data_IF_365515334446
#
_entry.id   IF_365515334446
#
_cell.length_a   1.000
_cell.length_b   1.000
_cell.length_c   1.000
_cell.angle_alpha   90.00
_cell.angle_beta   90.00
_cell.angle_gamma   90.00
#
_symmetry.space_group_name_H-M   'P 1'
#
loop_
_entity.id
_entity.type
_entity.pdbx_description
1 polymer ?
#
# COMPACT_ATOMS: atom_id res chain seq x y z
N UNK A 1 -5.19 -2.44 27.46
CA UNK A 1 -5.14 -0.38 27.24
C UNK A 1 -3.59 -0.28 26.35
N UNK A 2 -2.29 -1.41 26.57
CA UNK A 2 -1.52 -1.40 25.22
C UNK A 2 -1.60 -1.57 23.82
N UNK A 3 -2.72 -2.62 23.95
CA UNK A 3 -2.38 -2.97 21.92
C UNK A 3 -3.25 -2.23 21.10
N UNK A 4 -3.86 -0.93 22.05
CA UNK A 4 -4.48 -0.11 21.47
C UNK A 4 -3.82 1.44 20.55
N UNK A 5 -3.18 1.47 21.81
CA UNK A 5 -2.06 2.73 21.68
C UNK A 5 -0.63 2.04 20.42
N UNK A 6 -0.85 0.99 19.97
CA UNK A 6 0.45 0.18 19.19
C UNK A 6 -0.36 0.43 17.93
N UNK A 7 -1.56 -0.17 18.19
CA UNK A 7 -2.70 -0.47 16.83
C UNK A 7 -2.39 0.93 16.23
N UNK A 8 -2.90 2.03 17.18
CA UNK A 8 -3.24 3.14 16.58
C UNK A 8 -2.06 4.17 16.01
N UNK A 9 -0.55 3.51 16.76
CA UNK A 9 0.71 4.15 16.50
C UNK A 9 0.81 3.23 14.89
N UNK A 10 0.67 2.29 14.59
CA UNK A 10 1.01 1.62 13.41
C UNK A 10 -0.03 2.04 12.31
N UNK A 11 -1.29 2.18 12.69
CA UNK A 11 -2.31 2.88 11.55
C UNK A 11 -1.57 4.34 11.04
N UNK A 12 -1.26 5.26 12.26
CA UNK A 12 -0.49 6.43 12.15
C UNK A 12 0.76 6.30 10.98
N UNK A 13 1.46 5.68 11.14
CA UNK A 13 2.93 5.44 10.34
C UNK A 13 2.33 4.87 8.97
N UNK A 14 0.81 4.20 8.65
CA UNK A 14 0.82 3.94 7.72
C UNK A 14 0.82 4.59 6.28
N UNK A 15 0.02 6.10 7.01
CA UNK A 15 0.04 6.92 5.68
C UNK A 15 0.75 7.61 5.20
N UNK A 16 2.22 7.60 5.79
CA UNK A 16 3.07 8.03 5.26
C UNK A 16 3.77 7.07 3.81
N UNK A 17 2.96 5.95 3.46
CA UNK A 17 3.57 5.13 2.43
C UNK A 17 2.85 5.36 1.45
N UNK A 18 1.91 6.65 1.46
CA UNK A 18 1.44 6.78 0.07
C UNK A 18 2.16 8.28 -0.67
N UNK A 19 2.16 7.51 -2.12
CA UNK A 19 3.44 7.72 -3.04
C UNK A 19 3.40 9.41 -3.37
N UNK A 20 2.15 9.89 -3.04
CA UNK A 20 1.31 11.20 -3.58
C UNK A 20 0.93 11.39 -4.86
N UNK A 21 0.46 12.30 -5.33
CA UNK A 21 0.17 12.58 -6.88
C UNK A 21 1.15 13.46 -7.85
N UNK A 22 2.42 12.63 -7.98
CA UNK A 22 3.46 12.52 -9.08
C UNK A 22 3.23 13.69 -10.12
N UNK A 23 3.68 15.12 -10.52
CA UNK A 23 3.95 15.83 -11.00
C UNK A 23 4.11 15.22 -12.52
N UNK A 24 2.98 15.80 -13.34
CA UNK A 24 3.31 15.27 -14.98
C UNK A 24 4.45 15.44 -15.38
N UNK A 25 5.20 14.52 -15.48
CA UNK A 25 6.78 14.40 -16.18
C UNK A 25 6.82 14.85 -17.78
N UNK A 26 7.49 15.87 -18.00
CA UNK A 26 7.43 16.51 -19.52
C UNK A 26 7.54 15.26 -20.49
N UNK A 27 6.76 15.39 -20.97
CA UNK A 27 6.80 14.24 -22.33
C UNK A 27 6.97 14.36 -23.47
N UNK A 28 8.32 14.01 -23.42
CA UNK A 28 9.54 13.94 -25.04
C UNK A 28 8.60 12.71 -26.02
N UNK A 29 8.08 12.65 -26.96
CA UNK A 29 7.61 11.47 -27.90
C UNK A 29 8.35 10.43 -27.64
N UNK A 30 8.51 9.65 -26.58
CA UNK A 30 8.92 8.03 -26.01
C UNK A 30 8.40 6.99 -26.91
N UNK A 31 8.95 6.83 -27.68
CA UNK A 31 8.45 5.17 -28.32
C UNK A 31 8.05 4.22 -27.51
N UNK A 32 6.83 4.37 -27.14
CA UNK A 32 6.63 3.38 -26.40
C UNK A 32 7.22 2.07 -25.56
N UNK A 33 7.57 2.31 -24.27
CA UNK A 33 7.84 0.68 -23.75
C UNK A 33 7.91 1.41 -22.33
N UNK A 34 6.33 1.99 -22.06
CA UNK A 34 5.69 1.99 -20.45
C UNK A 34 6.07 0.27 -19.56
N UNK A 35 7.07 0.13 -19.62
CA UNK A 35 7.02 -0.55 -18.17
C UNK A 35 6.81 0.15 -16.69
N UNK A 36 5.33 0.72 -16.62
CA UNK A 36 5.34 1.33 -15.77
C UNK A 36 4.43 0.40 -14.60
N UNK A 37 4.94 -0.55 -14.04
CA UNK A 37 4.12 -1.19 -13.16
C UNK A 37 3.67 -0.46 -12.02
N UNK A 38 2.46 0.09 -12.39
CA UNK A 38 1.90 0.94 -10.82
C UNK A 38 1.80 0.08 -9.64
N UNK A 39 1.32 0.56 -8.99
CA UNK A 39 1.28 -0.08 -7.89
C UNK A 39 -0.38 0.02 -7.36
N UNK A 40 -0.75 -0.07 -8.59
CA UNK A 40 -2.75 -0.46 -8.90
C UNK A 40 -3.18 -1.68 -9.04
N UNK A 41 -2.42 -2.79 -7.99
CA UNK A 41 -2.74 -3.96 -7.77
C UNK A 41 -3.79 -3.60 -6.11
N UNK A 42 -4.47 -2.16 -6.71
CA UNK A 42 -4.91 -1.89 -5.41
C UNK A 42 -6.08 -2.15 -4.13
N UNK A 43 -6.26 -4.09 -4.54
CA UNK A 43 -7.12 -4.22 -4.15
C UNK A 43 -6.27 -5.56 -3.72
N UNK A 44 -4.88 -5.92 -4.08
CA UNK A 44 -4.21 -7.35 -3.99
C UNK A 44 -3.53 -6.64 -2.38
N UNK A 45 -2.81 -6.11 -2.17
CA UNK A 45 -2.50 -5.29 -1.10
C UNK A 45 -3.40 -5.48 0.19
N UNK A 46 -4.43 -4.56 0.14
CA UNK A 46 -5.58 -4.89 1.12
C UNK A 46 -6.04 -6.67 1.24
N UNK A 47 -6.49 -6.94 0.35
CA UNK A 47 -6.50 -8.77 0.37
C UNK A 47 -5.81 -9.51 0.62
N UNK A 48 -4.29 -9.75 0.89
CA UNK A 48 -3.50 -9.86 1.26
C UNK A 48 -3.35 -9.69 2.74
N UNK A 49 -3.30 -8.16 3.18
CA UNK A 49 -3.19 -7.71 4.45
C UNK A 49 -4.57 -8.79 5.16
N UNK A 50 -5.91 -8.61 4.37
CA UNK A 50 -7.34 -9.44 5.34
C UNK A 50 -6.65 -10.88 5.92
N UNK A 51 -5.80 -11.53 4.60
CA UNK A 51 -5.74 -12.98 4.33
C UNK A 51 -4.69 -13.10 5.78
N UNK A 52 -3.39 -12.29 6.05
CA UNK A 52 -2.77 -12.61 7.23
C UNK A 52 -3.69 -12.64 8.21
N UNK A 53 -4.06 -11.08 8.24
CA UNK A 53 -4.60 -11.34 9.70
C UNK A 53 -5.63 -12.43 10.55
N UNK A 54 -6.44 -12.55 9.08
CA UNK A 54 -7.74 -13.69 9.38
C UNK A 54 -6.72 -15.20 9.45
N UNK A 55 -5.66 -15.48 8.94
CA UNK A 55 -4.48 -16.61 9.33
C UNK A 55 -3.94 -16.50 10.77
N UNK A 56 -3.51 -15.08 11.11
CA UNK A 56 -2.87 -14.62 12.70
C UNK A 56 -4.11 -15.17 13.45
N UNK A 57 -5.15 -14.68 13.16
CA UNK A 57 -6.37 -14.73 14.14
C UNK A 57 -6.87 -16.31 14.11
N UNK A 58 -6.62 -17.25 13.18
CA UNK A 58 -7.07 -18.66 13.13
C UNK A 58 -5.88 -19.54 13.78
N UNK A 59 -4.82 -19.12 13.79
CA UNK A 59 -3.42 -19.51 14.10
C UNK A 59 -3.10 -19.75 16.28
N UNK A 60 -4.66 -19.58 16.47
CA UNK A 60 -4.21 -19.90 18.01
C UNK A 60 -5.24 -21.07 18.35
#
# INVERSE_FOLDING_TARGET
MKKIALAAAVTAAATTAYAGNPEPAPIEPVVIVEDTSSSSAGIVVPILAIILLAAAAASD
#
